data_IF_472189858081
#
_entry.id   IF_472189858081
#
_cell.length_a   1.000
_cell.length_b   1.000
_cell.length_c   1.000
_cell.angle_alpha   90.00
_cell.angle_beta   90.00
_cell.angle_gamma   90.00
#
_symmetry.space_group_name_H-M   'P 1'
#
loop_
_entity.id
_entity.type
_entity.pdbx_description
1 polymer ?
#
# COMPACT_ATOMS: atom_id res chain seq x y z
N UNK A 1 20.97 -32.04 -21.10
CA UNK A 1 19.98 -32.25 -20.38
C UNK A 1 19.35 -31.58 -18.81
N UNK A 2 19.80 -31.23 -18.95
CA UNK A 2 20.23 -30.16 -17.57
C UNK A 2 19.41 -28.73 -17.87
N UNK A 3 19.01 -28.37 -19.35
CA UNK A 3 18.76 -27.05 -19.53
C UNK A 3 16.88 -27.01 -19.93
N UNK A 4 16.42 -28.43 -20.49
CA UNK A 4 15.05 -28.85 -20.46
C UNK A 4 14.86 -28.83 -19.31
N UNK A 5 15.18 -29.73 -18.13
CA UNK A 5 14.52 -29.54 -16.72
C UNK A 5 14.33 -28.07 -15.77
N UNK A 6 15.58 -27.12 -16.50
CA UNK A 6 14.93 -25.57 -15.87
C UNK A 6 14.17 -25.21 -16.31
N UNK A 7 13.91 -25.48 -17.67
CA UNK A 7 13.17 -24.97 -18.26
C UNK A 7 11.96 -25.31 -17.82
N UNK A 8 11.28 -26.57 -18.06
CA UNK A 8 10.25 -27.07 -17.57
C UNK A 8 9.88 -27.08 -16.07
N UNK A 9 10.57 -26.40 -15.16
CA UNK A 9 10.63 -26.00 -13.86
C UNK A 9 9.97 -24.66 -14.04
N UNK A 10 10.47 -23.60 -14.85
CA UNK A 10 9.97 -22.31 -14.83
C UNK A 10 8.43 -22.44 -15.52
N UNK A 11 8.25 -22.97 -16.49
CA UNK A 11 7.20 -23.36 -16.83
C UNK A 11 5.90 -23.16 -16.11
N UNK A 12 6.03 -24.77 -14.94
CA UNK A 12 5.42 -24.89 -14.12
C UNK A 12 5.02 -23.99 -12.89
N UNK A 13 5.80 -23.46 -12.55
CA UNK A 13 6.00 -22.15 -11.35
C UNK A 13 4.87 -21.53 -12.27
N UNK A 14 5.59 -20.13 -13.43
CA UNK A 14 4.32 -19.84 -14.42
C UNK A 14 3.14 -19.90 -14.09
N UNK A 15 2.72 -21.11 -14.69
CA UNK A 15 1.41 -21.70 -14.64
C UNK A 15 0.25 -21.53 -13.41
N UNK A 16 1.18 -21.86 -12.33
CA UNK A 16 1.07 -21.58 -10.91
C UNK A 16 0.63 -20.28 -10.77
N UNK A 17 1.33 -19.50 -10.89
CA UNK A 17 1.40 -18.37 -10.33
C UNK A 17 0.07 -17.63 -11.48
N UNK A 18 0.14 -18.04 -12.80
CA UNK A 18 -0.97 -17.44 -13.52
C UNK A 18 -2.62 -17.74 -12.74
N UNK A 19 -2.57 -19.07 -12.47
CA UNK A 19 -3.56 -19.90 -11.61
C UNK A 19 -4.27 -18.92 -10.37
N UNK A 20 -2.87 -18.92 -9.52
CA UNK A 20 -3.14 -17.74 -7.95
C UNK A 20 -3.78 -16.67 -8.14
N UNK A 21 -3.09 -16.19 -9.94
CA UNK A 21 -3.53 -14.69 -9.67
C UNK A 21 -5.05 -14.37 -10.22
N UNK A 22 -5.73 -15.83 -11.28
CA UNK A 22 -6.78 -15.31 -11.57
C UNK A 22 -7.60 -16.06 -10.29
N UNK A 23 -7.73 -16.37 -9.34
CA UNK A 23 -8.00 -17.12 -8.06
C UNK A 23 -7.75 -15.22 -7.41
N UNK A 24 -7.43 -14.90 -7.23
CA UNK A 24 -6.77 -13.43 -6.67
C UNK A 24 -7.78 -12.45 -7.36
N UNK A 25 -7.82 -12.50 -8.85
CA UNK A 25 -9.06 -11.77 -9.41
C UNK A 25 -10.45 -12.30 -8.96
N UNK A 26 -10.82 -13.63 -9.34
CA UNK A 26 -11.65 -13.83 -8.79
C UNK A 26 -12.58 -13.03 -7.61
N UNK A 27 -11.47 -13.87 -6.49
CA UNK A 27 -12.02 -13.61 -4.97
C UNK A 27 -12.32 -11.96 -4.90
N UNK A 28 -11.75 -11.02 -5.95
CA UNK A 28 -11.66 -9.61 -5.37
C UNK A 28 -12.92 -9.10 -6.19
N UNK A 29 -13.69 -9.80 -7.47
CA UNK A 29 -14.88 -9.03 -7.92
C UNK A 29 -15.84 -10.33 -7.74
N UNK A 30 -15.96 -11.39 -7.30
CA UNK A 30 -16.94 -12.16 -7.07
C UNK A 30 -18.15 -11.67 -6.09
N UNK A 31 -18.98 -11.69 -6.43
CA UNK A 31 -20.22 -11.03 -5.23
C UNK A 31 -19.97 -9.85 -4.79
N UNK A 32 -19.42 -8.78 -5.37
CA UNK A 32 -18.77 -7.49 -4.87
C UNK A 32 -19.97 -6.71 -4.46
N UNK A 33 -21.39 -6.96 -5.23
CA UNK A 33 -22.59 -6.41 -4.83
C UNK A 33 -23.57 -6.64 -3.91
N UNK A 34 -23.34 -7.88 -2.79
CA UNK A 34 -24.12 -8.90 -2.40
C UNK A 34 -24.12 -8.38 -0.93
N UNK A 35 -23.10 -7.60 -0.36
CA UNK A 35 -23.40 -6.76 0.63
C UNK A 35 -24.06 -5.51 0.93
N UNK A 36 -25.14 -5.45 1.73
CA UNK A 36 -25.50 -4.20 2.10
C UNK A 36 -24.13 -3.05 1.98
N UNK A 37 -24.19 -2.07 2.03
CA UNK A 37 -23.13 -0.90 2.32
C UNK A 37 -23.48 -0.61 3.99
N UNK A 38 -22.04 -1.01 4.70
CA UNK A 38 -21.95 -0.20 5.75
C UNK A 38 -21.77 1.08 5.88
N UNK A 39 -21.89 1.97 6.75
CA UNK A 39 -21.47 3.17 7.20
C UNK A 39 -20.90 4.29 6.31
N UNK A 40 -19.68 3.77 6.67
CA UNK A 40 -18.64 4.47 6.06
C UNK A 40 -18.68 4.30 4.53
N UNK A 41 -19.02 3.11 3.67
CA UNK A 41 -19.75 3.13 2.08
C UNK A 41 -20.69 4.08 1.54
N UNK A 42 -21.61 4.22 2.98
CA UNK A 42 -23.10 5.01 2.66
C UNK A 42 -22.68 6.26 2.40
N UNK A 43 -21.20 7.10 3.11
CA UNK A 43 -20.68 8.26 3.14
C UNK A 43 -20.07 8.47 1.56
N UNK A 44 -19.36 7.56 1.46
CA UNK A 44 -18.44 7.18 0.09
C UNK A 44 -19.47 7.51 -1.14
N UNK A 45 -20.44 6.64 -1.44
CA UNK A 45 -21.30 7.02 -1.86
C UNK A 45 -22.14 7.97 -1.52
N UNK A 46 -22.97 9.04 -0.97
CA UNK A 46 -23.14 9.74 -0.89
C UNK A 46 -22.31 11.04 -1.42
N UNK A 47 -21.14 11.40 -0.76
CA UNK A 47 -19.76 12.33 -1.15
C UNK A 47 -20.04 12.14 -2.81
N UNK A 48 -19.95 10.75 -3.29
CA UNK A 48 -19.76 10.98 -4.87
C UNK A 48 -20.77 11.08 -5.64
N UNK A 49 -21.95 11.45 -5.75
CA UNK A 49 -23.09 11.55 -6.07
C UNK A 49 -22.42 12.47 -7.84
N UNK A 50 -22.80 12.21 -8.80
CA UNK A 50 -22.30 12.31 -9.85
C UNK A 50 -23.06 14.24 -10.25
N UNK A 51 -23.85 14.15 -9.83
CA UNK A 51 -25.00 15.53 -10.06
C UNK A 51 -24.37 16.63 -9.13
N UNK A 52 -23.75 16.05 -8.03
CA UNK A 52 -22.58 17.24 -7.34
C UNK A 52 -21.90 17.97 -8.11
N UNK A 53 -21.80 19.57 -8.31
CA UNK A 53 -20.88 20.53 -8.24
C UNK A 53 -19.46 19.97 -7.50
N UNK A 54 -18.70 20.25 -8.05
CA UNK A 54 -17.31 20.16 -7.36
C UNK A 54 -16.58 20.68 -6.18
N UNK A 55 -17.44 21.78 -5.81
CA UNK A 55 -17.46 22.48 -4.67
C UNK A 55 -18.42 21.54 -3.37
N UNK A 56 -19.96 21.30 -4.14
CA UNK A 56 -19.99 20.94 -3.03
C UNK A 56 -20.15 19.34 -2.65
N UNK A 57 -19.08 18.64 -3.28
CA UNK A 57 -18.53 17.50 -3.04
C UNK A 57 -17.15 17.31 -2.38
N UNK A 58 -16.79 18.49 -2.13
CA UNK A 58 -15.64 19.01 -1.45
C UNK A 58 -15.72 19.21 -0.20
N UNK A 59 -17.12 20.23 0.06
CA UNK A 59 -18.15 20.77 0.96
C UNK A 59 -18.56 19.78 1.93
N UNK A 60 -18.88 17.99 1.05
CA UNK A 60 -19.88 17.39 2.00
C UNK A 60 -17.82 16.71 2.55
N UNK A 61 -17.15 16.11 1.77
CA UNK A 61 -15.82 15.73 2.28
C UNK A 61 -15.65 16.40 3.67
N UNK A 62 -15.12 17.50 3.58
CA UNK A 62 -14.64 18.12 4.63
C UNK A 62 -15.51 18.20 5.63
N UNK A 63 -17.08 18.02 5.27
CA UNK A 63 -18.14 18.17 6.93
C UNK A 63 -18.38 16.29 7.13
N UNK A 64 -17.79 15.44 6.44
CA UNK A 64 -18.00 14.04 6.72
C UNK A 64 -16.92 13.16 7.00
N UNK A 65 -15.79 13.87 6.18
CA UNK A 65 -14.62 12.79 6.48
C UNK A 65 -13.27 13.69 6.63
N UNK A 66 -12.62 13.15 7.44
CA UNK A 66 -11.16 13.32 7.80
C UNK A 66 -10.03 13.03 6.77
N UNK A 67 -10.15 12.46 5.45
CA UNK A 67 -9.85 11.60 4.39
C UNK A 67 -9.39 12.66 3.18
N UNK A 68 -8.51 12.86 2.87
CA UNK A 68 -7.87 13.60 1.60
C UNK A 68 -9.04 13.48 0.63
N UNK A 69 -9.18 14.00 -0.74
CA UNK A 69 -10.49 14.21 -1.08
C UNK A 69 -10.36 13.44 -2.53
N UNK A 70 -9.20 13.14 -3.25
CA UNK A 70 -8.57 12.12 -4.55
C UNK A 70 -9.16 11.11 -4.84
N UNK A 71 -9.70 10.10 -3.61
CA UNK A 71 -10.47 9.24 -3.93
C UNK A 71 -11.66 9.21 -4.71
N UNK A 72 -12.17 10.18 -3.29
CA UNK A 72 -13.70 10.53 -4.14
C UNK A 72 -13.93 11.21 -5.41
N UNK A 73 -12.88 12.00 -5.95
CA UNK A 73 -13.34 12.21 -7.36
C UNK A 73 -12.80 11.47 -8.39
N UNK A 74 -12.44 10.74 -7.72
CA UNK A 74 -11.88 9.31 -8.79
C UNK A 74 -13.13 8.12 -9.02
N UNK A 75 -13.89 7.82 -8.12
CA UNK A 75 -15.00 7.03 -7.92
C UNK A 75 -16.09 8.43 -8.71
N UNK A 76 -16.26 9.77 -7.84
CA UNK A 76 -17.81 10.32 -8.27
C UNK A 76 -17.03 10.40 -10.25
N UNK A 77 -16.12 10.45 -10.82
CA UNK A 77 -16.10 10.20 -11.98
C UNK A 77 -16.28 8.74 -12.64
N UNK A 78 -15.89 7.61 -11.89
CA UNK A 78 -16.35 6.86 -12.55
C UNK A 78 -18.32 6.03 -12.10
N UNK A 79 -18.49 7.22 -11.40
CA UNK A 79 -20.00 7.03 -11.26
C UNK A 79 -20.84 8.02 -12.08
N UNK A 80 -19.82 9.03 -12.92
CA UNK A 80 -20.30 9.73 -13.87
C UNK A 80 -20.36 8.76 -15.20
N UNK A 81 -19.34 8.17 -15.63
CA UNK A 81 -19.19 7.36 -16.46
C UNK A 81 -20.26 6.23 -16.75
N UNK A 82 -20.06 5.20 -15.75
CA UNK A 82 -21.01 4.11 -15.27
C UNK A 82 -22.12 3.84 -14.76
N UNK A 83 -22.79 4.35 -14.53
CA UNK A 83 -23.94 5.35 -13.64
C UNK A 83 -23.85 5.57 -11.94
N UNK A 84 -24.31 5.65 -11.15
CA UNK A 84 -24.50 5.93 -9.84
C UNK A 84 -25.07 5.07 -8.74
N UNK A 85 -24.05 4.30 -9.25
CA UNK A 85 -23.98 2.88 -7.97
C UNK A 85 -23.40 2.10 -6.98
N UNK A 86 -23.22 1.83 -5.87
CA UNK A 86 -22.70 1.23 -4.95
C UNK A 86 -21.25 0.61 -5.48
N UNK A 87 -22.02 -0.40 -6.62
CA UNK A 87 -21.38 -1.31 -7.15
C UNK A 87 -20.32 -0.63 -7.88
N UNK A 88 -20.04 0.38 -8.96
CA UNK A 88 -18.87 1.19 -9.34
C UNK A 88 -17.81 1.19 -8.56
N UNK A 89 -18.17 1.90 -7.61
CA UNK A 89 -17.22 2.46 -6.26
C UNK A 89 -16.44 1.31 -5.41
N UNK A 90 -17.11 0.45 -5.72
CA UNK A 90 -16.59 -1.19 -5.36
C UNK A 90 -15.84 -1.89 -5.99
N UNK A 91 -16.26 -1.77 -7.50
CA UNK A 91 -15.19 -2.47 -8.76
C UNK A 91 -14.36 -1.44 -9.21
N UNK A 92 -14.50 -0.17 -8.34
CA UNK A 92 -12.92 0.41 -8.49
C UNK A 92 -11.94 0.54 -7.61
N UNK A 93 -12.30 -0.41 -6.39
CA UNK A 93 -11.57 -0.75 -5.77
C UNK A 93 -11.01 -2.39 -5.75
N UNK A 94 -11.93 -2.77 -6.29
CA UNK A 94 -11.56 -4.41 -6.52
C UNK A 94 -10.49 -4.54 -7.34
N UNK A 95 -10.59 -3.28 -8.58
CA UNK A 95 -9.57 -3.16 -9.39
C UNK A 95 -8.00 -2.76 -9.16
N UNK A 96 -8.16 -1.86 -8.17
CA UNK A 96 -6.75 -1.79 -7.82
C UNK A 96 -6.47 -2.42 -6.85
N UNK A 97 -7.30 -3.32 -6.06
CA UNK A 97 -6.90 -4.85 -5.77
C UNK A 97 -6.37 -5.71 -6.13
N UNK A 98 -6.97 -5.65 -6.93
CA UNK A 98 -6.02 -6.96 -8.66
C UNK A 98 -4.63 -6.07 -8.66
N UNK A 99 -4.84 -5.13 -9.39
CA UNK A 99 -3.28 -4.52 -9.78
C UNK A 99 -2.55 -4.58 -8.59
N UNK A 100 -2.79 -4.36 -7.32
CA UNK A 100 -1.88 -4.49 -6.11
C UNK A 100 -1.21 -5.71 -5.96
N UNK A 101 -2.02 -6.98 -7.05
CA UNK A 101 -1.12 -8.32 -6.91
C UNK A 101 0.21 -7.96 -7.22
N UNK A 102 -0.08 -7.49 -8.41
CA UNK A 102 1.16 -6.89 -9.58
C UNK A 102 2.65 -6.70 -8.55
N UNK A 103 2.10 -5.31 -8.65
CA UNK A 103 3.07 -4.56 -7.73
C UNK A 103 3.59 -5.08 -6.40
N UNK A 104 3.30 -5.60 -5.95
CA UNK A 104 3.58 -6.05 -4.57
C UNK A 104 4.28 -7.23 -4.72
N UNK A 105 4.03 -8.32 -5.72
CA UNK A 105 4.73 -9.16 -6.26
C UNK A 105 5.77 -8.72 -7.15
N UNK A 106 6.05 -8.09 -8.21
CA UNK A 106 6.98 -7.33 -8.26
C UNK A 106 8.02 -6.57 -7.85
N UNK A 107 7.66 -5.60 -6.05
CA UNK A 107 8.42 -5.52 -5.14
C UNK A 107 9.19 -6.72 -4.88
N UNK A 108 8.59 -7.88 -4.32
CA UNK A 108 9.19 -8.82 -3.48
C UNK A 108 10.12 -9.35 -4.88
N UNK A 109 10.04 -9.07 -6.18
CA UNK A 109 10.97 -10.12 -6.80
C UNK A 109 12.18 -9.62 -6.50
N UNK A 110 12.48 -8.20 -6.09
CA UNK A 110 14.09 -8.20 -6.18
C UNK A 110 14.64 -8.32 -5.26
N UNK A 111 14.09 -8.56 -3.78
CA UNK A 111 14.58 -9.35 -3.19
C UNK A 111 14.70 -11.16 -2.79
N UNK A 112 13.77 -11.71 -3.39
CA UNK A 112 13.74 -13.34 -3.48
C UNK A 112 13.36 -13.65 -4.57
N UNK A 113 14.39 -15.01 -4.39
CA UNK A 113 14.18 -15.69 -5.26
C UNK A 113 12.73 -16.35 -6.18
N UNK A 114 12.55 -17.42 -7.51
CA UNK A 114 11.36 -17.35 -7.61
C UNK A 114 10.55 -18.57 -6.88
N UNK A 115 10.84 -19.18 -6.52
CA UNK A 115 10.45 -20.26 -5.24
C UNK A 115 9.41 -18.86 -4.33
N UNK A 116 9.95 -18.09 -3.77
CA UNK A 116 9.90 -16.98 -2.60
C UNK A 116 8.80 -15.90 -3.44
N UNK A 117 9.06 -16.30 -4.72
CA UNK A 117 8.08 -14.55 -5.68
C UNK A 117 6.72 -15.40 -5.40
N UNK A 118 7.00 -16.64 -6.27
CA UNK A 118 5.60 -17.87 -5.99
C UNK A 118 5.02 -17.67 -4.85
N UNK A 119 6.02 -17.64 -3.98
CA UNK A 119 4.74 -17.63 -2.28
C UNK A 119 4.41 -16.31 -1.95
N UNK A 120 4.94 -15.35 -2.19
CA UNK A 120 4.38 -13.95 -1.70
C UNK A 120 3.51 -13.71 -2.96
N UNK A 121 3.28 -14.28 -4.56
CA UNK A 121 2.23 -13.68 -4.67
C UNK A 121 1.01 -14.66 -4.55
N UNK A 122 1.33 -15.47 -3.79
CA UNK A 122 -0.07 -16.41 -3.44
C UNK A 122 -0.85 -15.80 -2.59
N UNK A 123 0.38 -15.15 -1.18
CA UNK A 123 -0.14 -14.66 -0.01
C UNK A 123 -0.64 -13.52 -0.18
N UNK A 124 -0.14 -12.38 -1.25
CA UNK A 124 -1.35 -11.35 -1.72
C UNK A 124 -2.24 -11.63 -2.47
N UNK A 125 -2.06 -12.81 -3.07
CA UNK A 125 -3.48 -13.05 -3.81
C UNK A 125 -4.73 -13.26 -3.07
N UNK A 126 -4.88 -14.36 -2.18
CA UNK A 126 -5.54 -15.17 -1.38
C UNK A 126 -5.34 -14.62 0.32
N UNK A 127 -4.84 -13.35 0.52
CA UNK A 127 -4.84 -12.17 1.74
C UNK A 127 -6.36 -11.92 1.91
N UNK A 128 -7.57 -12.47 3.15
CA UNK A 128 -8.48 -12.05 3.19
C UNK A 128 -8.97 -10.67 3.60
N UNK A 129 -7.76 -9.94 4.32
CA UNK A 129 -8.19 -8.84 4.61
C UNK A 129 -7.60 -8.13 3.15
N UNK A 130 -7.11 -7.77 2.62
CA UNK A 130 -6.95 -7.75 0.89
C UNK A 130 -7.60 -7.98 0.21
N UNK A 131 -8.98 -9.18 0.17
CA UNK A 131 -9.94 -9.70 -0.75
C UNK A 131 -11.12 -8.54 0.16
N UNK A 132 -10.94 -8.38 1.22
CA UNK A 132 -12.46 -7.54 1.89
C UNK A 132 -12.10 -6.04 1.37
N UNK A 133 -10.95 -5.57 1.73
CA UNK A 133 -10.77 -4.19 1.23
C UNK A 133 -10.81 -4.05 0.10
N UNK A 134 -10.69 -4.68 -1.02
CA UNK A 134 -10.94 -4.97 -2.77
C UNK A 134 -12.27 -4.84 -2.91
N UNK A 135 -13.42 -5.12 -1.65
CA UNK A 135 -14.59 -5.54 -2.14
C UNK A 135 -15.69 -4.02 -1.22
N UNK A 136 -15.01 -3.38 -0.50
CA UNK A 136 -15.58 -2.05 0.14
C UNK A 136 -15.34 -0.70 -1.35
N UNK A 137 -16.13 0.20 -1.14
CA UNK A 137 -16.16 1.44 -1.35
C UNK A 137 -15.00 2.60 -0.31
N UNK A 138 -14.59 2.27 -0.37
CA UNK A 138 -13.27 2.85 1.03
C UNK A 138 -11.88 2.68 -0.16
N UNK A 139 -11.02 4.12 0.36
CA UNK A 139 -10.30 4.13 -0.03
C UNK A 139 -8.69 3.18 0.48
N UNK A 140 -8.74 2.51 1.50
CA UNK A 140 -7.64 1.66 1.78
C UNK A 140 -6.87 1.12 0.64
N UNK A 141 -7.58 -0.11 -0.11
CA UNK A 141 -6.69 -0.70 -1.46
C UNK A 141 -6.55 0.38 -2.79
N UNK A 142 -7.39 1.70 -2.48
CA UNK A 142 -6.45 2.26 -3.90
C UNK A 142 -4.99 2.51 -3.06
N UNK A 143 -5.02 3.42 -2.16
CA UNK A 143 -3.55 3.82 -0.88
C UNK A 143 -2.64 2.96 -1.14
N UNK A 144 -3.05 1.57 -0.97
CA UNK A 144 -2.13 0.55 -0.78
C UNK A 144 -1.65 0.21 -2.11
N UNK A 145 -2.41 0.31 -3.02
CA UNK A 145 -1.86 0.26 -4.43
C UNK A 145 -0.64 1.00 -4.86
N UNK A 146 -1.10 2.63 -4.47
CA UNK A 146 -0.16 3.80 -4.85
C UNK A 146 1.03 3.76 -4.24
N UNK A 147 1.02 2.87 -2.85
CA UNK A 147 1.74 2.89 -1.71
C UNK A 147 2.71 2.15 -2.15
N UNK A 148 2.51 0.64 -2.93
CA UNK A 148 3.02 -0.30 -3.46
C UNK A 148 3.41 0.25 -4.80
N UNK A 149 3.14 0.71 -5.76
CA UNK A 149 3.41 1.75 -7.10
C UNK A 149 5.14 2.26 -6.33
N UNK A 150 5.03 3.59 -5.34
CA UNK A 150 6.10 4.26 -5.04
C UNK A 150 7.26 3.00 -4.26
N UNK A 151 6.71 2.59 -3.43
CA UNK A 151 7.90 1.59 -3.04
C UNK A 151 8.78 0.83 -4.09
N UNK A 152 7.80 0.41 -5.23
CA UNK A 152 9.25 -0.38 -6.61
C UNK A 152 9.60 0.97 -7.28
N UNK A 153 9.39 2.08 -7.40
CA UNK A 153 10.09 2.87 -7.65
C UNK A 153 11.31 3.69 -7.40
N UNK A 154 10.80 3.55 -5.24
CA UNK A 154 11.83 4.56 -4.10
C UNK A 154 12.97 2.66 -4.85
N UNK A 155 12.65 1.56 -4.87
CA UNK A 155 14.17 0.73 -4.88
C UNK A 155 14.21 0.47 -5.81
N UNK A 156 14.02 1.10 -7.35
CA UNK A 156 14.39 1.61 -8.54
C UNK A 156 15.18 2.34 -8.08
N UNK A 157 15.68 3.07 -7.50
CA UNK A 157 16.26 4.32 -7.21
C UNK A 157 17.91 3.80 -6.81
N UNK A 158 17.76 2.59 -6.14
CA UNK A 158 18.90 2.03 -5.36
C UNK A 158 19.74 1.42 -6.58
N UNK A 159 19.04 1.14 -7.54
CA UNK A 159 19.67 0.26 -8.52
C UNK A 159 20.38 0.70 -9.65
N UNK A 160 20.25 2.04 -9.69
CA UNK A 160 20.14 2.42 -11.37
C UNK A 160 22.25 3.73 -11.18
N UNK A 161 22.19 3.50 -11.63
CA UNK A 161 23.61 4.55 -12.29
C UNK A 161 23.58 5.53 -13.24
N UNK A 162 22.39 5.31 -14.26
CA UNK A 162 21.95 6.46 -15.01
C UNK A 162 21.56 7.53 -14.52
N UNK A 163 21.75 8.68 -14.48
CA UNK A 163 20.97 9.83 -14.25
C UNK A 163 19.67 9.78 -14.98
N UNK A 164 19.57 9.75 -16.27
CA UNK A 164 18.48 9.72 -17.05
C UNK A 164 17.13 8.79 -16.18
N UNK A 165 17.62 7.67 -15.46
CA UNK A 165 16.35 6.54 -14.92
C UNK A 165 16.15 6.79 -13.46
N UNK A 166 17.51 7.23 -13.02
CA UNK A 166 17.39 7.73 -11.35
C UNK A 166 16.24 8.66 -11.59
N UNK A 167 16.32 10.16 -12.27
CA UNK A 167 15.28 11.28 -12.55
C UNK A 167 13.92 10.47 -12.69
N UNK A 168 13.58 9.35 -13.50
CA UNK A 168 12.54 9.13 -13.81
C UNK A 168 11.67 8.28 -13.08
N UNK A 169 12.78 7.66 -12.28
CA UNK A 169 12.14 6.78 -10.94
C UNK A 169 11.79 7.92 -9.91
N UNK A 170 12.65 8.81 -9.37
CA UNK A 170 12.20 9.97 -8.49
C UNK A 170 10.87 10.52 -9.08
N UNK A 171 10.76 10.96 -9.95
CA UNK A 171 9.46 11.55 -11.00
C UNK A 171 8.54 10.47 -9.86
N UNK A 172 8.42 9.63 -10.49
CA UNK A 172 7.52 8.35 -10.53
C UNK A 172 7.02 8.18 -9.04
N UNK A 173 8.20 8.11 -8.43
CA UNK A 173 8.05 7.69 -6.62
C UNK A 173 7.52 9.11 -6.04
N UNK A 174 7.82 9.94 -6.40
CA UNK A 174 7.03 11.35 -6.05
C UNK A 174 5.82 11.19 -6.13
N UNK A 175 5.54 10.93 -7.51
CA UNK A 175 4.13 11.38 -8.35
C UNK A 175 3.11 10.40 -7.35
N UNK A 176 3.23 8.54 -6.80
CA UNK A 176 2.15 7.83 -6.43
C UNK A 176 2.60 8.06 -5.18
N UNK A 177 4.41 8.60 -4.44
CA UNK A 177 3.98 8.60 -3.31
C UNK A 177 3.12 10.20 -2.72
N UNK A 178 2.58 11.40 -3.37
CA UNK A 178 1.98 12.14 -3.22
C UNK A 178 0.38 12.04 -3.55
N UNK A 179 0.20 11.32 -4.72
CA UNK A 179 -0.96 10.38 -4.72
C UNK A 179 -1.72 9.58 -3.69
N UNK A 180 -1.01 9.12 -3.00
CA UNK A 180 -0.93 7.91 -1.59
C UNK A 180 -1.50 9.18 -0.86
N UNK A 181 -0.99 10.42 -0.27
CA UNK A 181 -0.65 11.05 0.54
C UNK A 181 -2.25 11.86 0.64
N UNK A 182 -2.74 12.33 -0.97
CA UNK A 182 -3.93 12.54 -1.59
C UNK A 182 -5.45 11.74 -1.22
N UNK A 183 -4.79 10.42 -0.86
CA UNK A 183 -5.68 9.31 -0.61
C UNK A 183 -6.10 8.87 0.46
N UNK A 184 -4.78 8.83 0.93
CA UNK A 184 -5.07 8.75 2.35
C UNK A 184 -3.74 9.17 3.65
N UNK A 185 -4.26 10.40 4.56
CA UNK A 185 -2.91 10.65 5.34
C UNK A 185 -1.45 9.90 5.98
N UNK A 186 -2.21 9.00 6.42
CA UNK A 186 -1.20 7.80 6.95
C UNK A 186 -0.50 7.56 6.12
N UNK A 187 -0.42 7.77 4.79
CA UNK A 187 0.31 7.08 3.76
C UNK A 187 1.98 7.97 4.32
N UNK A 188 2.00 9.12 4.88
CA UNK A 188 3.32 9.68 5.71
C UNK A 188 3.58 8.67 6.24
N UNK A 189 3.22 8.25 7.18
CA UNK A 189 3.75 6.85 8.00
C UNK A 189 5.03 6.08 7.07
N UNK A 190 4.52 5.84 5.51
CA UNK A 190 5.45 5.46 5.33
C UNK A 190 6.53 6.16 4.67
N UNK A 191 6.44 7.21 4.27
CA UNK A 191 7.10 8.01 3.39
C UNK A 191 8.71 8.43 5.26
N UNK A 192 8.09 8.06 6.40
CA UNK A 192 8.94 8.08 7.37
C UNK A 192 9.60 7.09 8.09
N UNK A 193 8.78 5.98 7.11
CA UNK A 193 9.64 4.98 7.49
C UNK A 193 10.97 4.64 6.69
N UNK A 194 10.47 5.01 5.14
CA UNK A 194 11.55 5.01 4.36
C UNK A 194 13.18 5.76 4.62
N UNK A 195 12.53 7.13 5.34
CA UNK A 195 13.59 8.40 5.94
C UNK A 195 14.34 7.14 7.17
N UNK A 196 13.93 7.07 8.12
CA UNK A 196 14.55 5.66 8.85
C UNK A 196 15.06 4.30 7.99
N UNK A 197 15.03 3.75 6.90
CA UNK A 197 15.34 2.89 5.92
C UNK A 197 16.68 3.70 5.88
N UNK A 198 16.67 4.67 5.06
CA UNK A 198 17.83 5.76 4.72
C UNK A 198 18.96 5.68 5.91
N UNK A 199 18.46 6.02 7.06
CA UNK A 199 19.18 6.96 7.79
C UNK A 199 19.92 5.01 8.88
N UNK A 200 19.25 3.93 8.30
CA UNK A 200 19.93 2.77 8.94
C UNK A 200 20.51 2.21 8.06
N UNK A 201 20.87 2.43 6.94
CA UNK A 201 21.38 2.54 5.75
C UNK A 201 23.02 3.03 5.49
N UNK A 202 22.44 4.46 6.04
CA UNK A 202 23.64 5.30 5.98
C UNK A 202 24.79 5.07 7.45
N UNK A 203 23.79 4.55 8.31
CA UNK A 203 24.92 3.99 9.38
C UNK A 203 25.42 2.83 9.54
N UNK A 204 24.79 1.94 8.79
CA UNK A 204 24.83 0.45 9.10
C UNK A 204 25.99 0.33 7.82
N UNK A 205 25.48 0.51 7.21
CA UNK A 205 26.27 -0.15 5.46
C UNK A 205 26.93 0.91 4.89
N UNK A 206 27.31 2.54 5.51
CA UNK A 206 27.78 3.37 4.92
C UNK A 206 27.70 3.81 3.50
N UNK A 207 26.17 3.93 3.02
CA UNK A 207 25.58 4.17 1.78
C UNK A 207 25.80 5.37 1.37
N UNK A 208 26.21 6.15 0.77
CA UNK A 208 25.98 7.12 0.65
C UNK A 208 25.49 8.02 -0.33
N UNK A 209 24.51 7.77 -0.72
CA UNK A 209 23.57 8.23 -1.94
C UNK A 209 23.16 9.29 -1.95
N UNK A 210 23.87 10.10 -1.61
CA UNK A 210 23.87 11.77 -1.55
C UNK A 210 22.26 12.30 -2.37
N UNK A 211 22.11 11.66 -3.78
CA UNK A 211 20.76 11.78 -4.86
C UNK A 211 19.58 10.87 -4.19
N UNK A 212 19.66 10.04 -3.40
CA UNK A 212 18.28 9.27 -2.46
C UNK A 212 18.04 9.85 -1.55
N UNK A 213 19.08 10.80 -0.69
CA UNK A 213 18.82 11.41 0.43
C UNK A 213 18.01 13.09 0.25
N UNK A 214 18.80 13.37 -1.18
CA UNK A 214 18.42 15.39 -1.41
C UNK A 214 16.46 14.34 -2.04
N UNK A 215 16.77 13.52 -2.87
CA UNK A 215 15.19 13.07 -3.39
C UNK A 215 13.94 12.97 -1.76
N UNK A 216 14.57 12.41 -1.14
CA UNK A 216 13.24 12.77 0.49
C UNK A 216 13.61 13.39 0.99
N UNK A 217 14.47 14.26 1.45
CA UNK A 217 14.03 15.57 1.83
C UNK A 217 13.09 16.00 0.92
N UNK A 218 13.38 16.27 -0.56
CA UNK A 218 12.50 17.24 -1.31
C UNK A 218 10.58 16.63 -1.23
N UNK A 219 11.08 15.25 -1.62
CA UNK A 219 9.62 15.08 -1.42
C UNK A 219 8.97 14.79 -0.03
N UNK A 220 9.76 15.15 1.45
CA UNK A 220 9.37 15.43 2.77
C UNK A 220 9.09 16.84 2.73
N UNK A 221 9.51 17.61 2.39
CA UNK A 221 9.34 19.40 2.60
C UNK A 221 8.22 19.13 1.86
N UNK A 222 7.58 18.57 0.21
CA UNK A 222 6.48 18.86 -0.34
C UNK A 222 5.29 17.98 0.36
N UNK A 223 5.78 17.24 0.96
CA UNK A 223 4.59 16.81 2.01
C UNK A 223 4.08 17.28 2.96
N UNK A 224 5.08 18.06 4.21
CA UNK A 224 5.31 18.26 5.05
C UNK A 224 4.33 19.55 4.84
N UNK A 225 4.46 20.44 3.57
CA UNK A 225 3.51 21.56 3.22
C UNK A 225 2.11 20.91 3.18
N UNK A 226 1.85 20.18 2.28
CA UNK A 226 0.75 19.66 1.83
C UNK A 226 -0.50 19.27 3.32
N UNK A 227 0.76 18.44 4.48
CA UNK A 227 -0.16 17.98 5.41
C UNK A 227 -0.33 19.63 6.23
N UNK A 228 0.30 20.11 7.00
CA UNK A 228 0.04 20.98 7.17
C UNK A 228 -0.89 22.31 6.70
N UNK A 229 -1.43 22.66 5.41
CA UNK A 229 -2.50 22.86 4.59
C UNK A 229 -3.87 21.84 5.06
N UNK A 230 -3.65 20.51 4.80
CA UNK A 230 -4.37 19.68 4.91
C UNK A 230 -5.14 19.96 6.15
N UNK A 231 -4.30 19.40 7.49
CA UNK A 231 -4.60 19.77 9.06
C UNK A 231 -5.60 20.70 9.44
N UNK A 232 -5.29 22.27 8.29
CA UNK A 232 -6.08 23.52 9.07
C UNK A 232 -7.13 23.47 7.78
N UNK A 233 -7.88 22.35 7.19
CA UNK A 233 -9.02 22.12 6.71
C UNK A 233 -9.64 21.18 7.47
N UNK A 234 -9.10 20.19 8.38
CA UNK A 234 -9.33 19.11 8.94
C UNK A 234 -10.37 19.38 9.89
N UNK A 235 -11.90 19.29 9.62
CA UNK A 235 -12.88 19.48 11.29
C UNK A 235 -12.43 17.75 12.72
N UNK A 236 -12.10 18.88 13.60
CA UNK A 236 -11.62 17.88 14.15
C UNK A 236 -12.70 17.44 15.01
N UNK A 237 -13.89 18.04 15.02
CA UNK A 237 -14.88 17.47 15.84
C UNK A 237 -15.64 16.38 14.59
N UNK A 238 -15.24 16.35 14.20
CA UNK A 238 -15.44 15.01 12.92
C UNK A 238 -15.38 13.72 13.66
N UNK A 239 -13.90 13.73 14.60
CA UNK A 239 -13.70 12.85 14.91
C UNK A 239 -13.64 12.58 16.30
N UNK A 240 -13.92 13.44 16.90
CA UNK A 240 -14.20 13.91 18.58
C UNK A 240 -14.86 12.97 19.62
N UNK A 241 -15.74 11.99 18.46
CA UNK A 241 -16.13 10.42 18.68
C UNK A 241 -14.93 9.04 19.17
N UNK A 242 -14.04 9.90 18.40
CA UNK A 242 -12.63 8.57 18.79
C UNK A 242 -12.24 8.95 20.15
N UNK A 243 -12.14 7.76 20.92
CA UNK A 243 -11.53 7.89 22.38
C UNK A 243 -9.82 7.43 21.76
N UNK A 244 -9.04 8.12 22.26
CA UNK A 244 -7.60 7.91 22.42
C UNK A 244 -7.19 6.84 23.23
N UNK A 245 -6.78 5.46 21.91
CA UNK A 245 -6.08 4.84 21.83
C UNK A 245 -5.06 4.42 23.26
N UNK A 246 -5.70 3.61 24.39
CA UNK A 246 -4.76 3.14 25.33
C UNK A 246 -3.80 2.47 24.88
N UNK A 247 -2.52 2.19 25.44
CA UNK A 247 -1.95 1.07 25.36
C UNK A 247 -2.22 -0.44 24.71
N UNK A 248 -3.10 -1.20 25.58
CA UNK A 248 -3.73 -2.26 25.56
C UNK A 248 -4.36 -2.50 24.23
N UNK A 249 -4.86 -0.74 23.28
CA UNK A 249 -5.49 -1.01 22.11
C UNK A 249 -4.46 -1.56 20.98
N UNK A 250 -3.55 -1.10 20.72
CA UNK A 250 -2.03 -1.64 20.23
C UNK A 250 -1.19 -2.92 20.30
N UNK A 251 -1.61 -3.26 21.28
CA UNK A 251 -1.02 -4.73 21.85
C UNK A 251 -2.51 -6.13 21.63
N UNK A 252 -3.30 -5.71 21.36
CA UNK A 252 -4.66 -6.13 21.47
C UNK A 252 -4.61 -6.00 19.55
N UNK A 253 -4.91 -4.92 18.88
CA UNK A 253 -4.41 -5.05 17.06
C UNK A 253 -3.66 -6.09 16.50
N UNK A 254 -2.38 -5.58 17.02
CA UNK A 254 -1.14 -6.44 17.09
C UNK A 254 -1.59 -7.71 16.79
N UNK A 255 -1.07 -8.31 18.30
CA UNK A 255 -1.85 -10.14 18.35
C UNK A 255 -2.74 -10.39 18.19
N UNK A 256 -4.23 -9.85 17.98
CA UNK A 256 -5.23 -10.54 17.73
C UNK A 256 -5.95 -10.00 16.71
N UNK A 257 -6.39 -8.93 16.28
CA UNK A 257 -6.74 -8.36 15.31
C UNK A 257 -6.04 -8.50 13.60
N UNK A 258 -4.48 -7.84 14.21
CA UNK A 258 -3.82 -8.02 12.63
C UNK A 258 -3.33 -9.61 12.39
N UNK A 259 -3.38 -10.39 13.34
CA UNK A 259 -2.92 -12.15 13.18
C UNK A 259 -4.23 -12.93 13.11
N UNK A 260 -5.24 -12.11 13.92
CA UNK A 260 -6.23 -12.95 13.83
C UNK A 260 -6.67 -14.12 15.25
N UNK A 261 -4.68 -14.36 15.70
CA UNK A 261 -5.16 -14.61 17.13
C UNK A 261 -3.36 -14.44 18.05
N UNK A 262 -3.94 -14.33 18.80
CA UNK A 262 -2.17 -13.44 19.89
C UNK A 262 -1.67 -14.86 19.88
N UNK A 263 -1.50 -16.01 19.58
CA UNK A 263 -0.72 -17.02 19.41
C UNK A 263 0.61 -16.79 17.87
N UNK A 264 -0.46 -16.48 16.71
CA UNK A 264 0.01 -15.79 15.34
C UNK A 264 0.79 -14.85 15.43
N UNK A 265 0.76 -13.77 16.41
CA UNK A 265 0.93 -12.35 16.13
C UNK A 265 2.37 -12.69 17.19
N UNK A 266 2.43 -13.42 18.33
CA UNK A 266 3.81 -14.36 19.32
C UNK A 266 4.55 -14.65 18.45
N UNK A 267 3.94 -15.70 17.32
CA UNK A 267 4.89 -16.50 16.31
C UNK A 267 5.45 -15.79 15.42
N UNK A 268 5.05 -14.86 14.86
CA UNK A 268 5.62 -13.59 13.99
C UNK A 268 6.24 -12.82 14.88
N UNK A 269 6.18 -12.18 15.75
CA UNK A 269 7.38 -11.47 16.50
C UNK A 269 8.40 -12.49 16.61
N UNK A 270 8.31 -13.55 17.27
CA UNK A 270 9.57 -14.36 18.00
C UNK A 270 10.13 -14.70 16.31
N UNK A 271 9.66 -14.97 15.25
CA UNK A 271 10.37 -15.04 13.91
C UNK A 271 10.72 -13.97 13.84
N UNK A 272 10.18 -12.69 13.24
CA UNK A 272 11.40 -11.53 13.10
C UNK A 272 12.54 -11.07 14.19
N UNK A 273 12.46 -11.60 15.58
CA UNK A 273 13.50 -11.36 16.67
C UNK A 273 14.52 -12.14 16.34
N UNK A 274 14.23 -13.74 16.19
CA UNK A 274 15.03 -14.45 15.58
C UNK A 274 15.88 -14.25 14.41
N UNK A 275 15.20 -13.68 13.22
CA UNK A 275 15.63 -13.74 12.12
C UNK A 275 16.74 -12.25 12.18
N UNK A 276 16.39 -10.89 12.75
CA UNK A 276 16.85 -9.72 12.95
C UNK A 276 18.41 -10.30 13.52
N UNK A 277 18.73 -11.29 14.77
CA UNK A 277 19.62 -11.33 15.07
C UNK A 277 20.46 -12.51 14.11
N UNK A 278 19.78 -13.24 13.54
CA UNK A 278 20.71 -14.25 12.98
C UNK A 278 21.19 -13.45 11.52
N UNK A 279 20.50 -12.52 11.02
CA UNK A 279 20.76 -11.49 9.99
C UNK A 279 22.29 -10.70 10.43
N UNK A 280 21.95 -10.11 11.60
CA UNK A 280 22.82 -9.58 12.34
C UNK A 280 24.30 -10.23 12.54
N UNK A 281 24.07 -10.84 12.89
CA UNK A 281 25.54 -12.57 13.19
C UNK A 281 25.58 -12.55 11.72
N UNK A 282 25.45 -13.02 10.71
CA UNK A 282 25.82 -12.97 9.06
C UNK A 282 26.56 -11.55 8.57
N UNK A 283 25.60 -10.47 8.87
CA UNK A 283 26.45 -9.18 8.20
C UNK A 283 27.90 -9.33 8.78
N UNK A 284 27.71 -9.21 10.27
CA UNK A 284 29.22 -9.23 10.88
C UNK A 284 30.33 -10.07 10.82
N UNK A 285 29.81 -11.35 10.57
CA UNK A 285 30.98 -12.36 9.75
C UNK A 285 31.31 -12.07 8.52
N UNK A 286 30.18 -11.60 7.67
CA UNK A 286 30.73 -11.41 6.41
C UNK A 286 32.00 -9.85 6.31
N UNK A 287 31.99 -8.85 7.28
CA UNK A 287 32.73 -7.69 7.21
C UNK A 287 33.94 -8.18 8.01
N UNK A 288 34.23 -9.53 8.34
CA UNK A 288 35.23 -9.77 8.93
C UNK A 288 36.36 -10.78 7.95
N UNK A 289 35.76 -10.44 6.76
CA UNK A 289 36.66 -11.17 5.72
C UNK A 289 36.59 -10.23 4.63
#
# INVERSE_FOLDING_TARGET
>A
FKISKFQENNIFIYSLISVIVLLGLIFRFYNVGYENLWFDEIFSFWVTDPNLSFVDTFSRIKSTESIPFLYYYLVKFCNYLFGYDPIVGRMFSAFFGFLSIFTVSNLCRKFVNNKSYLFTTCLISLNIFLIAYSQEMRVYIFTFFLVSVALVFFFNLYDEQSLKIFTKNFILFSLFMLLAIFSHPFSIIVLGSLICFIFVDYIFFKNQNKKINISLIFISIITLFFLFHYLGYVDTDNVSWLKQPELKFFTNFYFSKFFGSRLLGIIHLSILIFLSIYLRKKIIQNKKI
#
